data_IF_348484414260
#
_entry.id   IF_348484414260
#
_cell.length_a   1.000
_cell.length_b   1.000
_cell.length_c   1.000
_cell.angle_alpha   90.00
_cell.angle_beta   90.00
_cell.angle_gamma   90.00
#
_symmetry.space_group_name_H-M   'P 1'
#
loop_
_entity.id
_entity.type
_entity.pdbx_description
1 polymer ?
#
# COMPACT_ATOMS: atom_id res chain seq x y z
N UNK A 1 64.14 -35.81 -2.26
CA UNK A 1 63.13 -35.92 -2.75
C UNK A 1 62.65 -36.41 -3.76
N UNK A 2 61.61 -36.96 -3.76
CA UNK A 2 61.13 -38.18 -4.84
C UNK A 2 61.11 -37.58 -6.29
N UNK A 3 61.46 -38.26 -7.44
CA UNK A 3 61.14 -37.02 -8.77
C UNK A 3 60.24 -37.85 -9.03
N UNK A 4 59.41 -38.61 -8.92
CA UNK A 4 58.07 -39.25 -9.71
C UNK A 4 56.88 -38.29 -8.92
N UNK A 5 56.97 -37.80 -7.13
CA UNK A 5 56.33 -37.59 -6.89
C UNK A 5 56.14 -35.94 -7.36
N UNK A 6 57.04 -34.94 -7.80
CA UNK A 6 56.90 -33.92 -8.50
C UNK A 6 55.95 -33.89 -10.06
N UNK A 7 56.63 -35.45 -10.95
CA UNK A 7 56.13 -35.47 -11.87
C UNK A 7 54.60 -35.65 -12.22
N UNK A 8 54.40 -35.97 -10.73
CA UNK A 8 52.70 -36.23 -10.93
C UNK A 8 51.67 -35.22 -10.58
N UNK A 9 52.29 -34.30 -9.79
CA UNK A 9 51.92 -32.85 -8.86
C UNK A 9 51.74 -32.38 -10.57
N UNK A 10 53.33 -32.03 -11.25
CA UNK A 10 52.83 -31.52 -12.41
C UNK A 10 51.64 -31.57 -13.79
N UNK A 11 51.77 -33.03 -14.06
CA UNK A 11 50.94 -33.73 -15.07
C UNK A 11 49.37 -33.26 -14.52
N UNK A 12 48.98 -33.62 -13.23
CA UNK A 12 47.72 -32.79 -12.13
C UNK A 12 47.27 -31.43 -12.27
N UNK A 13 48.40 -30.71 -12.46
CA UNK A 13 48.27 -29.15 -12.69
C UNK A 13 47.82 -28.72 -14.34
N UNK A 14 48.62 -29.74 -14.86
CA UNK A 14 48.50 -29.55 -16.74
C UNK A 14 47.00 -29.53 -17.00
N UNK A 15 46.49 -30.85 -16.51
CA UNK A 15 45.47 -31.14 -16.76
C UNK A 15 43.77 -30.48 -15.66
N UNK A 16 44.73 -29.93 -14.78
CA UNK A 16 43.76 -28.46 -14.12
C UNK A 16 43.88 -27.16 -14.85
N UNK A 17 44.61 -26.83 -15.53
CA UNK A 17 45.22 -25.45 -16.18
C UNK A 17 44.56 -25.80 -17.35
N UNK A 18 44.58 -26.83 -18.23
CA UNK A 18 44.07 -27.10 -19.28
C UNK A 18 42.54 -26.91 -19.35
N UNK A 19 41.75 -27.69 -17.86
CA UNK A 19 39.83 -27.58 -17.71
C UNK A 19 39.96 -26.15 -17.41
N UNK A 20 40.83 -25.42 -17.22
CA UNK A 20 40.53 -23.46 -16.66
C UNK A 20 40.29 -23.13 -17.76
N UNK A 21 41.62 -23.88 -19.21
CA UNK A 21 41.66 -23.05 -20.33
C UNK A 21 40.37 -23.46 -21.25
N UNK A 22 39.43 -23.91 -20.73
CA UNK A 22 38.49 -24.21 -21.64
C UNK A 22 37.33 -24.13 -21.35
N UNK A 23 37.28 -23.71 -19.89
CA UNK A 23 36.04 -22.95 -19.00
C UNK A 23 36.31 -21.57 -19.70
N UNK A 24 37.58 -20.65 -19.33
CA UNK A 24 37.35 -19.37 -20.34
C UNK A 24 37.11 -18.94 -21.61
N UNK A 25 37.51 -20.10 -22.00
CA UNK A 25 37.21 -19.98 -23.88
C UNK A 25 35.67 -19.96 -23.79
N UNK A 26 34.97 -21.00 -23.13
CA UNK A 26 33.48 -21.29 -23.19
C UNK A 26 32.84 -20.15 -22.44
N UNK A 27 33.22 -19.41 -21.69
CA UNK A 27 33.03 -18.07 -20.81
C UNK A 27 32.98 -16.96 -21.87
N UNK A 28 34.14 -16.57 -22.60
CA UNK A 28 34.22 -15.61 -23.77
C UNK A 28 33.07 -15.70 -25.07
N UNK A 29 33.06 -17.04 -25.24
CA UNK A 29 32.23 -17.12 -26.44
C UNK A 29 30.50 -16.97 -25.70
N UNK A 30 30.12 -17.22 -24.42
CA UNK A 30 28.86 -17.15 -23.78
C UNK A 30 28.88 -15.61 -23.85
N UNK A 31 29.61 -14.92 -23.33
CA UNK A 31 30.02 -13.20 -23.58
C UNK A 31 29.51 -12.48 -24.55
N UNK A 32 30.94 -12.91 -25.59
CA UNK A 32 30.53 -12.88 -27.00
C UNK A 32 29.21 -12.95 -27.70
N UNK A 33 28.09 -13.66 -27.30
CA UNK A 33 26.95 -13.88 -27.72
C UNK A 33 25.95 -12.96 -27.00
N UNK A 34 26.17 -12.66 -26.30
CA UNK A 34 25.29 -11.67 -24.81
C UNK A 34 25.53 -10.13 -25.73
N UNK A 35 26.62 -9.77 -25.38
CA UNK A 35 26.87 -8.85 -26.08
C UNK A 35 26.81 -8.61 -27.91
N UNK A 36 26.27 -9.29 -28.73
CA UNK A 36 26.01 -9.78 -30.07
C UNK A 36 24.68 -9.53 -29.79
N UNK A 37 23.41 -10.33 -29.33
CA UNK A 37 22.41 -9.59 -28.46
C UNK A 37 21.68 -8.77 -27.84
N UNK A 38 22.25 -7.82 -27.15
CA UNK A 38 22.12 -6.63 -26.66
C UNK A 38 22.94 -5.73 -27.59
N UNK A 39 24.09 -6.18 -28.74
CA UNK A 39 23.67 -4.99 -30.00
C UNK A 39 22.68 -5.05 -30.90
N UNK A 40 22.36 -5.95 -30.98
CA UNK A 40 21.02 -6.75 -31.83
C UNK A 40 19.75 -5.80 -31.29
N UNK A 41 19.55 -5.87 -29.83
CA UNK A 41 18.77 -4.98 -29.49
C UNK A 41 18.56 -3.75 -29.51
N UNK A 42 19.60 -2.99 -28.96
CA UNK A 42 19.69 -1.81 -29.69
C UNK A 42 19.56 -1.18 -31.11
N UNK A 43 20.02 -1.54 -31.49
CA UNK A 43 19.89 -1.55 -33.32
C UNK A 43 18.21 -1.63 -33.57
N UNK A 44 17.83 -2.72 -32.86
CA UNK A 44 16.06 -2.47 -32.92
C UNK A 44 15.55 -1.93 -32.48
N UNK A 45 15.81 -1.35 -31.43
CA UNK A 45 15.34 -0.51 -30.35
C UNK A 45 15.37 1.09 -31.23
N UNK A 46 16.72 1.70 -32.06
CA UNK A 46 16.30 2.33 -33.32
C UNK A 46 15.78 2.58 -34.76
N UNK A 47 15.28 1.28 -34.31
CA UNK A 47 14.55 0.97 -35.92
C UNK A 47 12.56 0.90 -35.58
N UNK A 48 12.43 1.32 -34.52
CA UNK A 48 11.36 0.97 -33.67
C UNK A 48 10.56 2.61 -33.06
N UNK A 49 10.84 3.63 -33.81
CA UNK A 49 10.98 4.98 -33.10
C UNK A 49 8.95 5.53 -33.30
N UNK A 50 8.51 4.08 -33.86
CA UNK A 50 7.08 4.83 -34.07
C UNK A 50 6.03 4.30 -33.53
N UNK A 51 6.41 3.46 -32.28
CA UNK A 51 5.67 2.90 -31.21
C UNK A 51 5.99 3.51 -29.89
N UNK A 52 6.50 4.88 -29.69
CA UNK A 52 6.13 5.31 -27.98
C UNK A 52 5.27 4.80 -27.35
N UNK A 53 5.91 4.09 -26.10
CA UNK A 53 5.58 3.85 -25.05
C UNK A 53 6.66 4.75 -24.46
N UNK A 54 6.46 6.01 -23.51
CA UNK A 54 6.92 6.40 -22.44
C UNK A 54 8.10 5.24 -21.85
N UNK A 55 9.22 5.19 -22.05
CA UNK A 55 10.14 4.31 -21.18
C UNK A 55 10.52 5.27 -20.14
N UNK A 56 10.21 5.63 -19.01
CA UNK A 56 11.39 6.28 -17.95
C UNK A 56 12.42 5.33 -17.73
N UNK A 57 13.44 6.44 -18.05
CA UNK A 57 14.86 5.91 -17.68
C UNK A 57 14.74 6.14 -15.79
N UNK A 58 15.14 4.39 -15.76
CA UNK A 58 14.90 3.90 -14.02
C UNK A 58 16.19 4.38 -13.58
N UNK A 59 17.29 4.84 -14.00
CA UNK A 59 18.87 4.94 -13.89
C UNK A 59 19.42 6.46 -13.36
N UNK A 60 18.35 7.28 -13.45
CA UNK A 60 18.73 8.96 -12.88
C UNK A 60 18.31 9.52 -11.35
N UNK A 61 18.03 8.29 -10.56
CA UNK A 61 18.65 9.24 -9.04
C UNK A 61 18.92 7.89 -8.46
N UNK A 62 19.82 8.33 -7.67
CA UNK A 62 20.52 7.90 -6.18
C UNK A 62 20.03 8.96 -5.55
N UNK A 63 19.00 8.75 -5.14
CA UNK A 63 18.45 9.29 -4.20
C UNK A 63 19.14 9.89 -3.16
N UNK A 64 20.16 10.78 -2.73
CA UNK A 64 20.71 11.77 -1.81
C UNK A 64 19.72 11.41 -0.71
N UNK A 65 20.08 10.23 0.20
CA UNK A 65 19.34 10.00 1.49
C UNK A 65 19.10 11.37 2.29
N UNK A 66 17.91 11.92 1.85
CA UNK A 66 17.34 12.97 2.46
C UNK A 66 17.23 12.55 4.54
N UNK A 67 17.72 13.56 5.19
CA UNK A 67 17.14 12.90 6.40
C UNK A 67 16.12 12.74 6.90
N UNK A 68 15.38 11.57 7.53
CA UNK A 68 14.25 11.27 7.40
C UNK A 68 13.31 12.22 8.25
N UNK A 69 12.56 12.86 7.88
CA UNK A 69 11.88 13.52 8.93
C UNK A 69 10.48 12.79 9.45
N UNK A 70 11.02 12.64 11.18
CA UNK A 70 10.07 11.94 11.61
C UNK A 70 8.88 12.94 12.75
N UNK A 71 7.71 12.70 12.64
CA UNK A 71 7.00 13.02 13.67
C UNK A 71 6.56 12.43 14.90
N UNK A 72 6.62 12.52 16.16
CA UNK A 72 6.22 11.86 17.11
C UNK A 72 4.74 11.92 17.75
N UNK A 73 3.89 11.11 17.93
CA UNK A 73 2.17 12.08 18.37
C UNK A 73 1.67 10.65 19.32
N UNK A 74 1.18 11.21 20.05
CA UNK A 74 0.50 10.92 21.01
C UNK A 74 -0.97 10.72 21.15
N UNK A 75 -1.95 9.85 21.31
CA UNK A 75 -3.27 9.28 21.26
C UNK A 75 -3.38 8.79 22.34
N UNK A 76 -4.33 9.11 23.11
CA UNK A 76 -5.00 8.11 24.17
C UNK A 76 -3.90 7.54 24.84
N UNK A 77 -3.12 7.84 25.17
CA UNK A 77 -1.69 7.11 25.87
C UNK A 77 -1.00 5.93 24.75
N UNK A 78 -1.17 6.31 23.82
CA UNK A 78 -0.57 5.19 22.80
C UNK A 78 0.87 6.54 21.96
N UNK A 79 1.95 6.18 21.97
CA UNK A 79 3.17 7.06 20.95
C UNK A 79 2.68 6.28 19.43
N UNK A 80 2.78 6.96 18.61
CA UNK A 80 3.05 6.76 17.29
C UNK A 80 4.13 8.00 16.46
N UNK A 81 5.45 6.46 16.07
CA UNK A 81 6.19 7.64 15.18
C UNK A 81 5.94 7.94 13.64
N UNK A 82 5.76 8.82 13.22
CA UNK A 82 5.07 9.28 11.75
C UNK A 82 6.81 9.07 11.01
N UNK A 83 6.96 8.32 10.02
CA UNK A 83 7.98 8.34 9.15
C UNK A 83 7.65 8.88 7.93
N UNK A 84 7.91 10.57 7.69
CA UNK A 84 7.02 11.32 6.38
C UNK A 84 7.87 10.82 4.85
N UNK A 85 7.60 11.16 4.09
CA UNK A 85 7.97 11.30 2.72
C UNK A 85 8.91 10.22 2.58
N UNK A 86 8.32 9.04 3.26
CA UNK A 86 8.90 7.82 2.64
C UNK A 86 8.60 6.89 1.60
N UNK A 87 10.03 6.40 0.26
CA UNK A 87 10.09 5.63 -1.05
C UNK A 87 8.72 4.28 -0.86
N UNK A 88 8.06 4.81 -2.00
CA UNK A 88 7.00 3.86 -2.19
C UNK A 88 7.00 1.84 -1.93
N UNK A 89 8.45 1.44 -1.85
CA UNK A 89 8.03 0.62 -1.83
C UNK A 89 8.17 0.16 -0.22
N UNK A 90 8.23 1.18 0.97
CA UNK A 90 7.75 1.02 2.16
C UNK A 90 6.71 1.00 2.49
N UNK A 91 5.70 1.60 1.47
CA UNK A 91 4.44 1.77 1.51
C UNK A 91 3.73 0.45 1.33
N UNK A 92 3.76 0.44 -0.06
CA UNK A 92 3.07 -0.88 -1.25
C UNK A 92 4.61 -1.82 -1.16
N UNK A 93 4.30 -3.16 -1.09
CA UNK A 93 5.83 -3.85 -1.08
C UNK A 93 6.09 -3.96 -2.72
N UNK A 94 7.35 -4.01 -3.02
CA UNK A 94 8.11 -3.44 -4.71
C UNK A 94 7.25 -4.14 -5.61
N UNK A 95 6.81 -5.12 -5.63
CA UNK A 95 6.53 -6.77 -6.30
C UNK A 95 5.37 -6.22 -6.67
N UNK A 96 4.13 -5.57 -6.15
CA UNK A 96 3.14 -4.65 -6.07
C UNK A 96 2.54 -3.94 -7.04
N UNK A 97 3.79 -3.12 -6.50
CA UNK A 97 4.51 -1.79 -7.39
C UNK A 97 4.70 -2.22 -8.84
N UNK A 98 5.85 -3.28 -9.14
CA UNK A 98 5.93 -3.77 -10.12
C UNK A 98 4.98 -4.48 -11.47
N UNK A 99 4.01 -4.87 -10.57
CA UNK A 99 2.74 -5.50 -11.10
C UNK A 99 1.69 -4.31 -11.55
N UNK A 100 1.78 -3.44 -10.82
CA UNK A 100 1.08 -2.13 -11.26
C UNK A 100 1.33 -1.19 -12.40
N UNK A 101 2.91 -1.77 -12.47
CA UNK A 101 3.53 -0.42 -13.73
C UNK A 101 3.38 -1.41 -15.00
N UNK A 102 2.46 -2.68 -14.89
CA UNK A 102 1.90 -3.17 -16.07
C UNK A 102 -0.03 -2.62 -16.57
N UNK A 103 -0.35 -1.97 -15.71
CA UNK A 103 -1.70 -1.58 -15.86
C UNK A 103 -2.14 -1.01 -16.51
N UNK A 104 -3.05 -0.77 -17.33
CA UNK A 104 -3.71 -0.44 -18.49
C UNK A 104 -3.93 1.23 -17.91
N UNK A 105 -4.45 1.02 -16.79
CA UNK A 105 -4.97 2.55 -15.97
C UNK A 105 -3.85 3.13 -15.47
N UNK A 106 -2.68 2.55 -15.34
CA UNK A 106 -1.64 3.59 -15.19
C UNK A 106 -0.97 4.56 -15.99
N UNK A 107 -1.28 3.63 -17.22
CA UNK A 107 -0.55 4.14 -18.40
C UNK A 107 -1.58 5.03 -19.26
N UNK A 108 -3.09 4.97 -18.69
CA UNK A 108 -4.46 5.76 -19.62
C UNK A 108 -3.88 7.28 -19.63
N UNK A 109 -3.83 7.45 -21.02
CA UNK A 109 -3.89 8.52 -21.79
C UNK A 109 -4.50 9.57 -20.68
N UNK A 110 -4.51 10.44 -19.75
CA UNK A 110 -5.25 11.38 -19.43
C UNK A 110 -5.53 12.93 -20.49
N UNK A 111 -6.91 13.52 -21.03
CA UNK A 111 -6.42 14.74 -21.72
C UNK A 111 -5.70 15.78 -21.28
N UNK A 112 -6.19 15.55 -19.76
CA UNK A 112 -5.26 17.14 -19.34
C UNK A 112 -3.93 17.27 -19.70
N UNK A 113 -3.18 16.37 -19.41
CA UNK A 113 -1.67 15.34 -19.82
C UNK A 113 -1.60 15.57 -20.78
N UNK A 114 -2.19 15.33 -22.07
CA UNK A 114 -2.27 15.18 -23.48
C UNK A 114 -2.14 17.30 -24.08
N UNK A 115 -2.17 18.13 -23.26
CA UNK A 115 -2.23 19.17 -23.27
C UNK A 115 -0.89 19.78 -22.48
N UNK A 116 -0.62 19.98 -21.26
CA UNK A 116 0.50 20.04 -20.76
C UNK A 116 1.10 19.38 -19.64
N UNK A 117 2.06 19.48 -19.23
CA UNK A 117 2.67 18.82 -17.77
C UNK A 117 2.07 19.32 -16.31
N UNK A 118 1.32 20.62 -16.40
CA UNK A 118 0.53 20.81 -15.56
C UNK A 118 -0.83 21.21 -15.58
N UNK A 119 -1.92 20.55 -15.13
CA UNK A 119 -3.10 20.78 -15.53
C UNK A 119 -4.02 22.21 -15.37
N UNK A 120 -3.48 22.33 -14.29
CA UNK A 120 -3.85 23.68 -14.05
C UNK A 120 -3.66 24.43 -15.20
N UNK A 121 -2.84 24.43 -16.19
CA UNK A 121 -2.61 25.63 -17.36
C UNK A 121 -3.32 25.06 -18.63
N UNK A 122 -4.28 23.76 -18.03
CA UNK A 122 -5.40 23.64 -18.96
C UNK A 122 -6.92 24.22 -18.70
N UNK A 123 -7.16 24.99 -20.12
CA UNK A 123 -9.15 25.01 -19.74
C UNK A 123 -9.68 23.70 -20.00
N UNK A 124 -10.30 23.46 -18.60
CA UNK A 124 -11.16 22.27 -18.06
C UNK A 124 -12.12 22.43 -19.03
N UNK A 125 -13.09 23.57 -19.53
CA UNK A 125 -14.65 23.77 -20.12
C UNK A 125 -14.26 23.23 -21.09
N UNK A 126 -13.07 22.97 -21.73
CA UNK A 126 -12.53 22.52 -23.54
C UNK A 126 -12.72 21.11 -23.57
N UNK A 127 -13.00 20.16 -22.42
CA UNK A 127 -12.79 18.86 -22.00
C UNK A 127 -13.50 18.10 -23.07
N UNK A 128 -13.08 17.28 -23.42
CA UNK A 128 -13.86 16.73 -24.84
C UNK A 128 -15.03 15.66 -24.22
N UNK A 129 -15.99 16.03 -24.89
CA UNK A 129 -18.08 15.15 -24.54
C UNK A 129 -17.42 13.95 -24.34
N UNK A 130 -16.51 13.23 -25.21
CA UNK A 130 -16.87 11.78 -25.48
C UNK A 130 -15.45 11.29 -24.54
N UNK A 131 -14.69 11.73 -24.16
CA UNK A 131 -13.08 11.89 -23.08
C UNK A 131 -13.81 11.76 -22.09
N UNK A 132 -14.15 10.79 -21.34
CA UNK A 132 -14.77 11.16 -19.29
C UNK A 132 -14.01 10.76 -18.88
N UNK A 133 -12.79 9.98 -19.00
CA UNK A 133 -11.71 9.78 -17.96
C UNK A 133 -11.31 10.45 -17.09
N UNK A 134 -11.29 10.21 -15.85
CA UNK A 134 -10.70 11.46 -14.59
C UNK A 134 -11.44 12.63 -14.63
N UNK A 135 -12.38 12.59 -15.59
CA UNK A 135 -12.98 14.13 -15.64
C UNK A 135 -13.45 14.63 -14.45
N UNK A 136 -14.39 13.64 -13.56
CA UNK A 136 -14.92 14.04 -12.27
C UNK A 136 -13.64 14.36 -11.38
N UNK A 137 -12.48 13.91 -11.06
CA UNK A 137 -11.12 14.24 -10.84
C UNK A 137 -10.81 15.47 -10.97
N UNK A 138 -10.77 15.62 -12.12
CA UNK A 138 -9.78 17.12 -12.36
C UNK A 138 -11.03 18.41 -12.14
N UNK A 139 -12.15 17.66 -12.32
CA UNK A 139 -13.53 18.70 -11.89
C UNK A 139 -13.67 19.12 -10.65
N UNK A 140 -13.66 18.42 -9.69
CA UNK A 140 -13.63 18.28 -8.32
C UNK A 140 -12.10 18.74 -7.94
N UNK A 141 -10.97 18.42 -8.14
CA UNK A 141 -9.62 19.25 -7.63
C UNK A 141 -10.09 21.22 -8.22
N UNK A 142 -10.30 21.30 -9.28
CA UNK A 142 -10.51 22.55 -9.67
C UNK A 142 -11.56 23.31 -8.41
N UNK A 143 -12.34 22.90 -7.88
CA UNK A 143 -13.34 23.28 -6.89
C UNK A 143 -13.03 22.89 -5.79
N UNK A 144 -11.84 22.84 -5.44
CA UNK A 144 -10.68 22.13 -4.10
C UNK A 144 -10.44 23.16 -3.02
N UNK A 145 -9.85 22.78 -2.09
CA UNK A 145 -9.29 24.14 -1.54
C UNK A 145 -7.64 24.37 -1.98
N UNK A 146 -6.90 24.72 -1.26
CA UNK A 146 -5.49 25.26 -2.31
C UNK A 146 -4.76 25.80 -1.14
N UNK A 147 -3.75 24.76 -0.98
CA UNK A 147 -2.64 25.05 -0.03
C UNK A 147 -1.66 25.27 -0.88
N UNK A 148 -0.60 26.36 -0.24
CA UNK A 148 0.86 26.79 -0.84
C UNK A 148 2.01 25.71 -0.46
N UNK A 149 1.59 24.86 0.43
CA UNK A 149 2.26 24.24 1.05
C UNK A 149 1.78 23.28 0.83
N UNK A 150 3.17 21.59 0.90
CA UNK A 150 2.45 20.28 1.16
C UNK A 150 2.02 20.41 2.85
N UNK A 151 1.61 19.57 3.01
CA UNK A 151 1.24 18.82 4.48
C UNK A 151 2.59 18.51 5.53
N UNK A 152 3.22 17.71 4.37
CA UNK A 152 4.60 17.78 5.78
C UNK A 152 5.53 18.82 5.48
N UNK A 153 5.41 19.90 5.07
CA UNK A 153 6.08 21.14 4.74
C UNK A 153 5.44 22.06 5.70
N UNK A 154 4.25 22.00 6.20
CA UNK A 154 3.39 23.07 6.55
C UNK A 154 3.27 22.81 8.25
N UNK A 155 4.30 23.05 9.20
CA UNK A 155 4.58 22.73 10.55
C UNK A 155 3.48 23.34 11.47
N UNK A 156 3.14 24.80 10.57
CA UNK A 156 2.26 26.05 10.99
C UNK A 156 0.82 25.68 10.87
N UNK A 157 0.60 24.93 9.91
CA UNK A 157 -0.72 25.15 9.36
C UNK A 157 -1.02 26.39 8.64
N UNK A 158 -0.99 26.42 7.09
CA UNK A 158 -1.40 27.49 6.13
C UNK A 158 -2.60 26.97 5.93
N UNK A 159 -3.01 28.19 5.68
CA UNK A 159 -4.65 28.81 5.60
C UNK A 159 -4.35 28.23 4.45
N UNK A 160 -6.12 27.66 3.99
CA UNK A 160 -6.24 27.22 3.23
C UNK A 160 -7.22 28.31 1.66
N UNK A 161 -6.61 28.64 0.70
CA UNK A 161 -7.18 29.46 -0.29
C UNK A 161 -8.62 28.88 -0.66
N UNK A 162 -9.77 29.29 -1.08
CA UNK A 162 -10.52 28.84 -1.46
C UNK A 162 -11.34 29.32 -2.72
N UNK A 163 -11.61 28.58 -3.65
CA UNK A 163 -11.70 28.95 -5.15
C UNK A 163 -12.60 29.60 -5.10
N UNK A 164 -13.27 30.82 -5.64
CA UNK A 164 -14.38 32.10 -6.08
C UNK A 164 -15.41 31.66 -5.55
N UNK A 165 -16.44 32.14 -4.89
CA UNK A 165 -17.83 32.16 -4.58
C UNK A 165 -17.74 30.50 -3.78
N UNK A 166 -17.02 30.18 -3.44
CA UNK A 166 -17.12 28.53 -2.67
C UNK A 166 -16.42 28.55 -1.14
N UNK A 167 -18.07 28.47 -0.39
CA UNK A 167 -16.93 28.36 1.66
C UNK A 167 -16.43 27.17 1.22
N UNK A 168 -15.29 27.19 2.58
CA UNK A 168 -14.60 26.03 2.81
C UNK A 168 -15.19 24.76 2.70
N UNK A 169 -16.50 24.62 3.47
CA UNK A 169 -16.93 23.19 3.76
C UNK A 169 -17.25 22.33 2.49
N UNK A 170 -17.69 23.39 1.04
CA UNK A 170 -18.00 23.39 0.17
C UNK A 170 -16.74 22.28 -0.90
N UNK A 171 -15.51 23.61 -0.63
CA UNK A 171 -14.19 23.40 -0.94
C UNK A 171 -13.94 21.68 -1.12
N UNK A 172 -14.26 21.33 0.53
CA UNK A 172 -13.75 20.37 0.97
C UNK A 172 -14.53 19.02 0.77
N UNK A 173 -15.89 19.28 0.32
CA UNK A 173 -16.70 18.25 0.04
C UNK A 173 -16.32 18.02 -1.46
N UNK A 174 -15.72 18.87 -2.24
CA UNK A 174 -15.16 18.71 -4.04
C UNK A 174 -13.92 17.80 -3.85
N UNK A 175 -13.23 18.39 -2.42
CA UNK A 175 -12.20 17.34 -2.21
C UNK A 175 -12.20 15.79 -1.60
N UNK A 176 -13.53 15.66 -0.71
CA UNK A 176 -13.59 14.28 -0.70
C UNK A 176 -13.97 14.33 -1.94
N UNK A 177 -15.31 14.40 -2.91
CA UNK A 177 -15.54 13.69 -4.31
C UNK A 177 -14.07 13.50 -5.18
N UNK A 178 -13.10 14.51 -5.25
CA UNK A 178 -11.67 13.90 -5.68
C UNK A 178 -11.35 12.60 -5.24
N UNK A 179 -11.12 12.26 -4.08
CA UNK A 179 -10.82 10.58 -3.44
C UNK A 179 -11.88 9.74 -4.22
N UNK A 180 -13.07 10.00 -3.75
CA UNK A 180 -14.13 9.26 -4.29
C UNK A 180 -13.90 8.74 -5.85
N UNK A 181 -14.12 9.91 -6.99
CA UNK A 181 -13.88 9.76 -8.52
C UNK A 181 -12.57 8.82 -8.74
N UNK A 182 -11.76 9.14 -8.17
CA UNK A 182 -10.36 8.45 -8.61
C UNK A 182 -10.38 7.44 -8.09
N UNK A 183 -10.80 6.65 -7.00
CA UNK A 183 -10.59 5.40 -6.74
C UNK A 183 -11.72 4.60 -7.35
N UNK A 184 -13.11 5.33 -7.70
CA UNK A 184 -13.71 4.86 -8.29
C UNK A 184 -13.26 4.28 -9.95
N UNK A 185 -12.64 4.74 -10.46
CA UNK A 185 -12.11 4.69 -11.38
C UNK A 185 -11.73 3.90 -12.16
N UNK A 186 -10.20 3.90 -10.55
CA UNK A 186 -8.79 3.15 -10.23
C UNK A 186 -9.64 1.56 -9.98
N UNK A 187 -10.61 1.39 -9.15
CA UNK A 187 -10.90 0.17 -8.84
C UNK A 187 -12.04 -0.68 -9.64
N UNK A 188 -12.60 -0.03 -10.11
CA UNK A 188 -13.39 -0.43 -11.38
C UNK A 188 -13.30 -1.04 -12.41
N UNK A 189 -12.38 -0.38 -13.04
CA UNK A 189 -11.78 -0.24 -14.16
C UNK A 189 -10.05 -1.31 -14.06
N UNK A 190 -9.71 -1.53 -13.06
CA UNK A 190 -8.53 -2.44 -12.61
C UNK A 190 -9.21 -4.23 -12.65
N UNK A 191 -8.74 -4.88 -13.43
CA UNK A 191 -9.09 -6.42 -14.06
C UNK A 191 -8.61 -7.25 -13.05
N UNK A 192 -8.89 -7.06 -11.81
CA UNK A 192 -9.57 -7.87 -10.94
C UNK A 192 -10.93 -8.12 -10.75
N UNK A 193 -11.78 -8.57 -11.28
CA UNK A 193 -13.00 -9.09 -11.43
C UNK A 193 -12.94 -10.80 -12.00
N UNK A 194 -12.56 -11.98 -10.66
CA UNK A 194 -13.70 -12.90 -10.98
C UNK A 194 -15.28 -12.44 -10.41
N UNK A 195 -16.18 -12.55 -11.32
CA UNK A 195 -17.41 -11.87 -11.58
C UNK A 195 -18.31 -12.45 -9.95
N UNK A 196 -17.94 -12.05 -8.90
CA UNK A 196 -18.94 -11.99 -7.33
C UNK A 196 -19.95 -11.18 -7.69
N UNK A 197 -21.02 -11.91 -7.98
CA UNK A 197 -22.60 -10.81 -8.54
C UNK A 197 -23.07 -10.04 -7.40
N UNK A 198 -22.03 -9.32 -6.45
CA UNK A 198 -22.30 -7.93 -5.62
C UNK A 198 -21.15 -7.17 -5.75
N UNK A 199 -21.22 -6.01 -6.04
CA UNK A 199 -20.11 -5.21 -5.85
C UNK A 199 -19.68 -5.08 -4.36
N UNK A 200 -19.26 -5.94 -3.87
CA UNK A 200 -17.99 -5.65 -2.98
C UNK A 200 -17.45 -4.73 -2.22
N UNK A 201 -17.06 -4.09 -3.46
CA UNK A 201 -16.11 -3.00 -3.16
C UNK A 201 -16.31 -1.84 -2.47
N UNK A 202 -17.72 -1.85 -1.73
CA UNK A 202 -17.66 -0.61 -0.61
C UNK A 202 -17.16 -1.57 0.40
N UNK A 203 -15.90 -0.93 0.75
CA UNK A 203 -15.04 -0.98 1.67
C UNK A 203 -16.23 -0.76 2.59
N UNK A 204 -16.28 -1.58 3.59
CA UNK A 204 -16.90 -1.32 4.66
C UNK A 204 -15.98 -0.93 6.08
N UNK A 205 -15.12 0.32 5.81
CA UNK A 205 -13.95 0.57 6.47
C UNK A 205 -14.89 1.67 7.57
N UNK A 206 -16.12 0.91 8.36
CA UNK A 206 -17.07 1.79 9.08
C UNK A 206 -15.97 2.67 10.15
N UNK A 207 -16.01 3.84 10.13
CA UNK A 207 -15.41 4.43 11.52
C UNK A 207 -16.60 4.78 12.26
N UNK A 208 -16.71 3.74 13.53
CA UNK A 208 -17.36 4.09 14.87
C UNK A 208 -16.66 5.47 15.68
N UNK A 209 -17.42 6.60 15.13
CA UNK A 209 -17.06 7.97 15.53
C UNK A 209 -18.18 7.47 17.41
N UNK A 210 -17.63 6.48 17.98
CA UNK A 210 -18.23 6.64 19.62
C UNK A 210 -17.69 8.01 20.27
N UNK A 211 -18.61 8.91 19.86
CA UNK A 211 -18.82 9.95 21.47
C UNK A 211 -19.44 9.95 22.23
N UNK A 212 -19.12 8.57 23.16
CA UNK A 212 -19.96 8.25 24.46
C UNK A 212 -18.55 7.25 25.25
N UNK A 213 -17.74 8.02 25.87
CA UNK A 213 -17.07 7.23 26.82
C UNK A 213 -18.35 6.98 27.82
N UNK A 214 -18.79 6.10 28.38
CA UNK A 214 -19.32 5.37 28.93
C UNK A 214 -18.41 4.03 29.87
N UNK A 215 -18.39 4.41 31.03
CA UNK A 215 -17.56 3.96 32.60
C UNK A 215 -17.56 2.24 31.98
N UNK A 216 -16.03 1.50 32.54
CA UNK A 216 -16.10 0.57 32.18
C UNK A 216 -16.38 -0.74 33.29
N UNK A 217 -17.49 -0.15 33.99
CA UNK A 217 -18.00 -0.67 35.30
C UNK A 217 -19.40 -1.12 35.11
N UNK A 218 -20.24 -1.36 34.26
CA UNK A 218 -21.40 -1.58 34.13
C UNK A 218 -22.02 -2.63 33.10
N UNK A 219 -22.68 -4.39 33.55
CA UNK A 219 -22.85 -5.17 32.56
C UNK A 219 -23.84 -4.90 31.96
N UNK A 220 -24.14 -6.21 31.09
CA UNK A 220 -24.73 -5.57 29.68
C UNK A 220 -26.56 -5.87 30.46
N UNK A 221 -27.59 -5.14 30.82
CA UNK A 221 -28.58 -5.06 30.49
C UNK A 221 -29.22 -4.78 29.36
N UNK A 222 -30.00 -5.64 28.52
CA UNK A 222 -31.36 -5.29 28.02
C UNK A 222 -32.01 -4.24 27.47
N UNK A 223 -31.69 -3.73 26.22
CA UNK A 223 -33.00 -2.61 26.01
C UNK A 223 -33.23 -0.95 26.21
N UNK A 224 -32.34 -0.32 25.41
CA UNK A 224 -32.77 0.83 25.13
C UNK A 224 -32.37 1.88 23.66
N UNK A 225 -33.63 1.47 23.10
CA UNK A 225 -33.66 2.36 22.07
C UNK A 225 -33.72 3.39 22.00
N UNK A 226 -32.69 4.30 21.10
CA UNK A 226 -32.56 5.65 21.64
C UNK A 226 -32.25 6.01 19.97
N UNK A 227 -33.29 6.62 19.22
CA UNK A 227 -33.31 7.01 18.30
C UNK A 227 -32.87 8.74 18.02
N UNK A 228 -32.07 9.18 18.10
CA UNK A 228 -31.29 10.39 17.70
C UNK A 228 -31.13 10.03 15.94
N UNK A 229 -32.00 10.79 15.13
CA UNK A 229 -31.83 11.14 13.59
C UNK A 229 -30.71 12.31 13.47
N UNK A 230 -29.28 11.80 13.09
CA UNK A 230 -28.72 12.38 12.58
C UNK A 230 -27.92 11.88 11.56
N UNK A 231 -28.43 12.08 10.08
CA UNK A 231 -27.65 12.03 9.18
C UNK A 231 -26.59 10.93 9.09
N UNK A 232 -26.78 9.26 8.24
CA UNK A 232 -26.26 8.56 8.04
C UNK A 232 -24.58 9.07 7.38
N UNK A 233 -23.72 9.44 7.95
CA UNK A 233 -22.42 9.85 7.34
C UNK A 233 -21.89 8.23 7.50
N UNK A 234 -21.75 7.33 6.31
CA UNK A 234 -21.38 6.18 5.84
C UNK A 234 -19.73 6.86 5.98
N UNK A 235 -19.20 6.59 6.54
CA UNK A 235 -17.72 6.60 7.40
C UNK A 235 -16.67 6.44 6.40
N UNK A 236 -15.70 7.38 6.22
CA UNK A 236 -14.64 7.05 4.84
C UNK A 236 -13.24 6.94 5.90
N UNK A 237 -12.16 6.57 4.84
CA UNK A 237 -11.21 6.40 5.34
C UNK A 237 -10.22 7.36 4.56
N UNK A 238 -10.99 8.57 3.72
CA UNK A 238 -10.23 9.75 2.76
C UNK A 238 -10.51 10.71 3.95
N UNK A 239 -9.40 11.24 4.16
CA UNK A 239 -9.47 12.44 5.03
C UNK A 239 -9.13 13.79 4.24
N UNK A 240 -9.77 14.61 4.07
CA UNK A 240 -9.75 16.31 3.69
C UNK A 240 -9.50 16.96 5.10
N UNK A 241 -8.35 17.82 4.91
CA UNK A 241 -8.31 18.96 6.00
C UNK A 241 -9.06 19.33 6.87
N UNK A 242 -9.22 20.22 7.82
CA UNK A 242 -9.87 21.67 8.41
C UNK A 242 -9.08 22.57 7.61
N UNK A 243 -9.67 23.68 7.80
CA UNK A 243 -9.20 24.73 7.25
C UNK A 243 -8.13 25.57 8.67
N UNK A 244 -6.88 25.56 8.28
CA UNK A 244 -5.70 26.26 9.33
C UNK A 244 -5.53 24.93 10.42
N UNK A 245 -5.06 23.66 10.01
CA UNK A 245 -4.65 22.45 10.63
C UNK A 245 -3.45 22.41 10.65
N UNK A 246 -2.21 22.72 11.76
CA UNK A 246 -0.78 22.29 11.77
C UNK A 246 -0.52 20.57 11.73
N UNK A 247 0.40 20.49 11.40
CA UNK A 247 0.77 18.86 10.87
C UNK A 247 0.61 18.19 12.36
N UNK A 248 1.09 18.38 13.35
CA UNK A 248 0.78 17.70 14.37
C UNK A 248 -0.48 17.13 14.83
N UNK A 249 -1.83 18.22 14.31
CA UNK A 249 -2.94 17.62 14.87
C UNK A 249 -3.90 17.42 13.37
N UNK A 250 -3.30 17.27 12.79
CA UNK A 250 -3.40 16.41 11.17
C UNK A 250 -2.70 14.86 11.57
N UNK A 251 -1.68 14.80 11.77
CA UNK A 251 -1.17 13.28 12.28
C UNK A 251 -2.02 12.57 13.38
N UNK A 252 -2.30 13.54 14.45
CA UNK A 252 -2.97 12.98 15.44
C UNK A 252 -4.34 12.49 15.50
N UNK A 253 -4.71 13.66 14.33
CA UNK A 253 -6.52 12.98 13.94
C UNK A 253 -6.33 11.51 13.18
N UNK A 254 -4.88 11.64 12.08
CA UNK A 254 -4.93 10.51 11.21
C UNK A 254 -4.90 8.88 12.16
N UNK A 255 -3.71 9.30 13.01
CA UNK A 255 -3.61 7.94 13.74
C UNK A 255 -4.94 7.72 14.85
N UNK A 256 -5.59 8.52 15.00
CA UNK A 256 -7.07 8.30 15.62
C UNK A 256 -8.36 7.43 14.39
N UNK A 257 -7.43 7.75 13.35
CA UNK A 257 -8.38 6.79 12.12
C UNK A 257 -8.12 5.59 12.07
N UNK A 258 -6.40 5.36 11.84
CA UNK A 258 -5.55 4.32 11.88
C UNK A 258 -6.26 3.37 12.89
N UNK A 259 -6.26 3.78 14.50
CA UNK A 259 -6.64 3.12 15.31
C UNK A 259 -8.21 2.85 15.31
N UNK A 260 -9.05 3.12 14.52
CA UNK A 260 -10.53 3.07 15.03
C UNK A 260 -10.50 2.21 13.75
N UNK A 261 -10.03 2.14 12.72
CA UNK A 261 -9.49 1.11 11.47
C UNK A 261 -9.11 0.04 12.16
N UNK A 262 -7.83 -0.06 12.86
CA UNK A 262 -7.83 -1.51 13.53
C UNK A 262 -8.73 -2.11 14.24
N UNK A 263 -9.39 -1.43 15.19
CA UNK A 263 -10.25 -2.04 15.84
C UNK A 263 -11.52 -2.60 14.90
N UNK A 264 -12.28 -1.67 13.60
CA UNK A 264 -12.71 -2.55 12.71
C UNK A 264 -12.43 -4.13 12.09
N UNK A 265 -10.73 -4.03 11.92
CA UNK A 265 -10.24 -5.26 11.29
C UNK A 265 -10.20 -6.67 12.27
N UNK A 266 -9.48 -5.58 13.38
CA UNK A 266 -9.63 -6.93 14.66
C UNK A 266 -11.03 -7.44 14.86
N UNK A 267 -12.76 -6.78 15.20
CA UNK A 267 -13.74 -7.31 14.79
C UNK A 267 -14.13 -8.49 14.08
N UNK A 268 -13.35 -8.68 12.97
CA UNK A 268 -13.61 -9.58 11.77
C UNK A 268 -12.68 -10.25 11.80
N UNK A 269 -11.81 -10.93 13.08
CA UNK A 269 -10.80 -11.26 13.54
C UNK A 269 -11.35 -12.60 14.48
N UNK A 270 -11.09 -13.77 14.71
CA UNK A 270 -10.70 -14.65 15.49
C UNK A 270 -9.64 -14.47 16.45
N UNK A 271 -10.04 -13.55 17.44
CA UNK A 271 -9.06 -13.41 18.34
C UNK A 271 -8.63 -14.23 19.04
N UNK A 272 -7.72 -14.71 19.68
CA UNK A 272 -7.17 -15.27 21.04
C UNK A 272 -7.11 -14.37 22.09
N UNK A 273 -7.66 -14.19 23.72
CA UNK A 273 -7.50 -13.70 24.12
C UNK A 273 -6.45 -13.24 25.14
N UNK A 274 -4.92 -13.90 24.18
CA UNK A 274 -3.64 -14.09 24.92
C UNK A 274 -3.10 -13.58 23.58
N UNK A 275 -2.91 -13.04 22.25
CA UNK A 275 -2.36 -12.66 21.35
C UNK A 275 -3.39 -12.26 20.41
N UNK A 276 -3.21 -11.07 20.21
CA UNK A 276 -4.24 -10.69 18.78
C UNK A 276 -3.03 -10.67 17.80
N UNK A 277 -3.45 -10.62 15.84
CA UNK A 277 -2.71 -11.03 15.04
C UNK A 277 -1.97 -9.77 14.51
N UNK A 278 -1.38 -10.10 13.57
CA UNK A 278 -0.58 -8.85 13.02
C UNK A 278 -1.29 -8.37 11.97
N UNK A 279 -1.62 -6.75 12.03
CA UNK A 279 -2.18 -6.12 11.41
C UNK A 279 -1.47 -4.52 11.02
N UNK A 280 -2.15 -4.66 9.63
CA UNK A 280 -1.83 -3.36 9.26
C UNK A 280 -2.89 -2.37 8.54
N UNK A 281 -2.89 -1.09 8.69
CA UNK A 281 -4.22 -0.21 8.08
C UNK A 281 -3.24 0.58 6.97
N UNK A 282 -4.09 0.77 6.03
CA UNK A 282 -3.84 2.33 5.16
C UNK A 282 -5.09 3.50 5.16
N UNK A 283 -4.38 4.61 4.98
CA UNK A 283 -5.00 5.51 4.99
C UNK A 283 -4.27 6.38 3.46
N UNK A 284 -5.54 6.83 2.97
CA UNK A 284 -5.30 7.47 1.52
C UNK A 284 -5.99 9.19 1.58
N UNK A 285 -4.90 10.20 1.61
CA UNK A 285 -5.09 11.08 2.38
C UNK A 285 -5.51 12.62 0.72
N UNK A 286 -5.99 13.10 0.94
CA UNK A 286 -5.54 14.81 0.36
C UNK A 286 -5.71 15.69 0.91
N UNK A 287 -5.08 16.40 0.81
CA UNK A 287 -4.05 18.00 1.07
C UNK A 287 -4.06 18.61 -0.16
N UNK A 288 -5.21 19.69 -0.59
CA UNK A 288 -5.32 20.24 -1.61
C UNK A 288 -5.46 19.33 -2.89
N UNK A 289 -4.72 19.59 -3.82
CA UNK A 289 -4.00 18.86 -4.86
C UNK A 289 -2.95 17.62 -4.26
N UNK A 290 -2.43 17.64 -3.29
CA UNK A 290 -1.32 16.49 -2.89
C UNK A 290 -1.73 15.39 -2.10
N UNK A 291 -1.98 13.82 -2.95
CA UNK A 291 -2.29 12.90 -2.29
C UNK A 291 -1.31 12.38 -1.54
N UNK A 292 -1.35 11.63 -1.00
CA UNK A 292 -0.25 10.66 -0.01
C UNK A 292 -1.28 9.45 0.73
N UNK A 293 -0.66 8.26 0.94
CA UNK A 293 -0.68 7.45 1.77
C UNK A 293 0.04 6.96 2.82
N UNK A 294 -0.69 6.76 3.64
CA UNK A 294 -0.19 6.27 5.24
C UNK A 294 -0.41 4.73 5.33
N UNK A 295 0.68 4.09 5.96
CA UNK A 295 0.45 2.30 6.50
C UNK A 295 1.28 2.31 7.90
N UNK A 296 0.28 2.27 8.88
CA UNK A 296 0.17 1.89 10.56
C UNK A 296 0.45 0.46 10.37
N UNK A 297 1.96 0.69 11.15
CA UNK A 297 2.00 -1.52 11.21
C UNK A 297 1.62 -1.31 12.56
N UNK A 298 1.06 -2.49 12.38
CA UNK A 298 0.03 -2.99 14.17
C UNK A 298 1.16 -4.74 14.53
N UNK A 299 2.66 -4.91 14.95
CA UNK A 299 2.32 -5.85 15.22
C UNK A 299 1.81 -6.60 16.90
N UNK A 300 1.35 -8.16 16.45
CA UNK A 300 0.92 -8.96 17.27
C UNK A 300 1.49 -8.58 19.21
N UNK A 301 2.78 -8.94 19.25
CA UNK A 301 3.35 -8.44 20.38
C UNK A 301 2.63 -6.78 21.38
N UNK A 302 3.25 -5.60 20.14
CA UNK A 302 2.48 -4.56 20.52
C UNK A 302 1.21 -4.20 20.84
N UNK A 303 0.46 -4.65 19.86
CA UNK A 303 -0.81 -4.79 20.01
C UNK A 303 -1.73 -5.45 20.94
N UNK A 304 -0.96 -6.47 21.57
CA UNK A 304 -1.40 -7.45 22.67
C UNK A 304 -0.83 -7.04 24.14
N UNK A 305 0.31 -6.06 23.81
CA UNK A 305 0.66 -5.66 25.11
C UNK A 305 -0.51 -4.39 25.56
N UNK A 306 -0.93 -4.03 24.42
CA UNK A 306 -1.61 -2.55 24.61
C UNK A 306 -3.15 -3.17 25.02
N UNK A 307 -3.51 -4.19 24.62
CA UNK A 307 -4.92 -4.40 24.38
C UNK A 307 -5.10 -5.60 25.54
N UNK A 308 -4.38 -6.89 24.97
CA UNK A 308 -4.61 -7.91 26.49
C UNK A 308 -4.40 -7.47 27.74
N UNK A 309 -3.46 -6.59 28.26
CA UNK A 309 -2.28 -6.18 29.01
C UNK A 309 -1.58 -7.43 29.34
N UNK A 310 -1.59 -8.79 28.80
CA UNK A 310 -0.82 -9.89 28.57
C UNK A 310 -0.81 -10.27 27.34
N UNK A 311 1.16 -10.19 26.94
CA UNK A 311 1.30 -10.70 25.86
C UNK A 311 1.75 -12.56 26.32
N UNK A 312 1.34 -13.16 25.71
CA UNK A 312 2.01 -14.88 25.76
C UNK A 312 2.31 -14.97 23.69
N UNK A 313 3.39 -14.94 23.64
CA UNK A 313 4.25 -15.39 22.25
C UNK A 313 3.71 -16.38 22.25
N UNK A 314 2.34 -16.64 21.05
CA UNK A 314 2.11 -17.53 20.07
C UNK A 314 3.34 -18.36 19.65
N UNK A 315 2.94 -19.59 19.81
CA UNK A 315 4.03 -20.51 19.65
C UNK A 315 5.02 -20.21 18.13
N UNK A 316 5.90 -20.37 18.17
CA UNK A 316 6.56 -19.70 17.01
C UNK A 316 6.24 -19.96 15.49
N UNK A 317 5.84 -21.51 15.83
CA UNK A 317 4.86 -22.70 14.48
C UNK A 317 3.72 -21.54 13.94
N UNK A 318 2.67 -20.98 14.89
CA UNK A 318 1.60 -20.74 14.94
C UNK A 318 1.51 -19.44 13.85
N UNK A 319 2.59 -18.68 14.02
CA UNK A 319 2.32 -17.40 13.61
C UNK A 319 3.78 -16.89 11.98
N UNK A 320 4.59 -17.86 12.62
CA UNK A 320 5.07 -18.03 11.04
C UNK A 320 4.62 -19.26 10.49
N UNK A 321 3.89 -19.65 9.69
CA UNK A 321 3.83 -20.11 8.61
C UNK A 321 5.75 -20.71 8.07
N UNK A 322 6.05 -21.82 8.51
CA UNK A 322 7.25 -21.83 9.05
C UNK A 322 7.91 -21.62 7.49
N UNK A 323 8.93 -20.29 7.82
CA UNK A 323 9.62 -19.99 6.13
C UNK A 323 10.23 -21.15 6.05
N UNK A 324 9.59 -22.26 5.30
CA UNK A 324 9.61 -23.76 4.52
C UNK A 324 11.02 -23.90 3.60
N UNK A 325 11.54 -22.87 3.88
CA UNK A 325 12.98 -23.04 2.74
C UNK A 325 14.19 -23.83 3.23
N UNK A 326 13.97 -24.21 4.17
CA UNK A 326 14.49 -25.32 4.52
C UNK A 326 14.08 -27.09 4.15
N UNK A 327 13.13 -27.18 3.35
CA UNK A 327 12.65 -28.61 2.86
C UNK A 327 13.26 -28.91 1.97
N UNK A 328 14.60 -29.58 1.43
CA UNK A 328 14.85 -29.58 0.43
C UNK A 328 14.13 -31.07 -0.38
N UNK A 329 13.22 -31.49 0.17
CA UNK A 329 12.51 -32.93 -1.11
C UNK A 329 11.09 -32.02 -1.33
N UNK A 330 10.74 -30.61 -1.41
CA UNK A 330 9.60 -30.21 -1.94
C UNK A 330 10.11 -29.59 -3.23
N UNK A 331 8.62 -30.00 -4.12
CA UNK A 331 8.83 -28.98 -5.20
C UNK A 331 8.02 -27.30 -4.96
N UNK A 332 8.38 -26.52 -5.15
CA UNK A 332 8.26 -25.07 -5.32
C UNK A 332 7.56 -24.83 -6.49
N UNK A 333 6.07 -24.38 -6.12
CA UNK A 333 5.39 -23.64 -7.39
C UNK A 333 5.58 -22.33 -7.03
N UNK A 334 5.47 -21.60 -8.00
CA UNK A 334 5.35 -20.35 -8.56
C UNK A 334 4.88 -19.24 -7.20
N UNK A 335 3.70 -19.70 -7.00
CA UNK A 335 2.52 -19.16 -5.91
C UNK A 335 3.31 -19.32 -4.41
N UNK A 336 3.96 -20.82 -4.49
CA UNK A 336 4.85 -20.97 -3.03
C UNK A 336 5.81 -19.73 -2.45
N UNK A 337 6.76 -19.53 -3.85
CA UNK A 337 8.02 -18.90 -3.98
C UNK A 337 7.39 -17.28 -3.52
N UNK A 338 6.25 -16.57 -4.25
CA UNK A 338 5.64 -15.60 -4.04
C UNK A 338 5.11 -15.26 -2.56
N UNK A 339 4.64 -16.54 -2.04
CA UNK A 339 4.17 -16.52 -0.31
C UNK A 339 5.24 -16.45 0.35
N UNK A 340 6.67 -16.85 0.17
CA UNK A 340 7.45 -16.98 0.60
C UNK A 340 7.82 -15.25 0.90
N UNK A 341 8.26 -14.94 -0.38
CA UNK A 341 8.75 -13.75 -0.78
C UNK A 341 7.56 -12.40 0.32
N UNK A 342 6.17 -12.79 0.29
CA UNK A 342 5.97 -11.74 1.25
C UNK A 342 5.76 -11.84 2.47
N UNK A 343 5.97 -13.11 3.51
CA UNK A 343 6.81 -13.32 4.63
C UNK A 343 7.89 -12.74 4.78
N UNK A 344 8.64 -12.53 3.83
CA UNK A 344 10.17 -12.26 3.76
C UNK A 344 9.92 -10.25 4.11
N UNK A 345 9.14 -10.03 3.15
CA UNK A 345 8.45 -8.25 3.32
C UNK A 345 7.81 -7.61 4.85
N UNK A 346 7.30 -9.17 5.21
CA UNK A 346 6.34 -8.49 6.64
C UNK A 346 7.57 -8.74 7.53
N UNK A 347 8.22 -9.77 7.53
CA UNK A 347 9.49 -9.90 8.87
C UNK A 347 10.26 -8.97 8.75
N UNK A 348 10.50 -8.62 7.29
CA UNK A 348 11.68 -6.91 7.19
C UNK A 348 10.69 -5.97 7.39
N UNK A 349 9.79 -5.90 7.46
CA UNK A 349 8.58 -4.65 8.02
C UNK A 349 8.72 -4.84 9.58
N UNK A 350 8.65 -5.73 10.22
CA UNK A 350 8.39 -6.31 11.57
C UNK A 350 9.65 -6.13 12.35
N UNK A 351 11.06 -6.01 12.04
CA UNK A 351 12.21 -6.10 12.04
C UNK A 351 12.72 -4.36 12.63
N UNK A 352 12.33 -3.52 11.52
CA UNK A 352 12.44 -2.29 11.51
C UNK A 352 11.52 -1.85 12.37
N UNK A 353 9.97 -2.55 12.98
CA UNK A 353 9.40 -1.63 13.82
C UNK A 353 10.05 -2.30 15.19
N UNK A 354 10.46 -3.28 15.46
CA UNK A 354 11.40 -4.42 16.89
C UNK A 354 12.30 -3.45 16.85
N UNK A 355 12.93 -2.80 16.17
CA UNK A 355 14.11 -1.58 16.48
C UNK A 355 13.80 -0.17 16.65
N UNK A 356 12.22 0.15 16.79
CA UNK A 356 11.57 0.96 17.62
C UNK A 356 11.84 1.07 18.95
N UNK A 357 12.55 2.14 19.30
CA UNK A 357 12.74 2.01 20.64
C UNK A 357 11.25 2.37 22.01
N UNK A 358 11.60 1.65 22.87
CA UNK A 358 10.03 1.82 23.39
C UNK A 358 10.25 3.24 24.20
N UNK A 359 9.48 3.63 24.28
CA UNK A 359 8.99 5.52 25.06
C UNK A 359 9.63 5.31 26.70
N UNK A 360 9.77 6.49 27.35
CA UNK A 360 10.27 6.56 27.96
C UNK A 360 9.56 5.88 29.31
N UNK A 361 8.11 5.81 29.18
CA UNK A 361 8.21 4.55 30.21
C UNK A 361 7.94 3.32 29.71
N UNK A 362 8.57 3.03 28.70
CA UNK A 362 9.19 1.25 28.21
C UNK A 362 7.55 1.28 27.13
N UNK A 363 6.49 1.49 27.10
CA UNK A 363 5.34 1.63 26.12
C UNK A 363 6.12 1.60 24.69
N UNK A 364 5.04 0.15 23.95
CA UNK A 364 5.19 0.21 22.98
C UNK A 364 5.15 1.38 22.12
N UNK A 365 5.83 1.50 21.02
CA UNK A 365 5.51 2.91 20.02
C UNK A 365 5.46 2.48 18.84
N UNK A 366 4.17 2.69 18.09
CA UNK A 366 3.55 2.22 16.67
C UNK A 366 4.34 2.76 15.64
N UNK A 367 5.09 2.82 14.48
CA UNK A 367 5.23 2.91 13.29
C UNK A 367 4.66 2.98 12.44
N UNK A 368 4.48 4.41 11.56
CA UNK A 368 3.24 5.36 10.36
C UNK A 368 4.33 5.01 9.51
N UNK A 369 4.06 5.21 8.74
CA UNK A 369 4.54 5.16 7.45
C UNK A 369 3.57 6.23 6.23
N UNK A 370 4.49 7.71 5.81
CA UNK A 370 3.93 8.02 4.97
C UNK A 370 4.46 7.90 3.86
N UNK A 371 4.09 7.74 2.52
CA UNK A 371 4.05 8.01 1.17
C UNK A 371 5.11 9.68 1.15
N UNK A 372 5.70 9.91 0.47
CA UNK A 372 5.68 11.30 -0.34
C UNK A 372 4.05 11.84 -1.22
N UNK A 373 4.14 13.14 -1.20
CA UNK A 373 3.18 14.08 -1.43
C UNK A 373 3.18 13.90 -2.96
N UNK A 374 2.26 13.56 -3.31
CA UNK A 374 1.99 13.52 -4.86
C UNK A 374 0.79 14.63 -5.24
N UNK A 375 1.22 15.92 -6.01
CA UNK A 375 0.69 16.68 -6.41
C UNK A 375 -0.18 16.25 -7.73
N UNK A 376 -1.76 16.17 -7.48
CA UNK A 376 -2.42 15.55 -8.68
C UNK A 376 -2.83 16.56 -10.38
N UNK A 377 -2.65 17.91 -10.15
CA UNK A 377 -2.15 18.27 -11.00
C UNK A 377 -0.94 18.37 -12.08
N UNK A 378 0.03 17.56 -11.38
CA UNK A 378 1.44 17.34 -12.00
C UNK A 378 1.08 16.23 -12.84
N UNK A 379 1.77 15.99 -14.09
CA UNK A 379 1.51 14.55 -15.12
C UNK A 379 2.49 14.09 -14.16
N UNK A 380 3.96 13.87 -13.52
CA UNK A 380 4.69 13.10 -12.88
C UNK A 380 3.86 12.77 -11.60
N UNK A 381 3.67 13.97 -10.87
CA UNK A 381 3.04 13.13 -9.23
C UNK A 381 1.67 12.95 -9.71
N UNK A 382 0.57 12.93 -10.72
CA UNK A 382 -0.32 12.07 -10.78
C UNK A 382 0.00 10.33 -11.10
N UNK A 383 0.78 10.15 -12.14
CA UNK A 383 1.65 8.77 -12.67
C UNK A 383 2.42 8.16 -11.65
N UNK A 384 2.66 9.25 -10.74
CA UNK A 384 2.97 8.09 -9.46
C UNK A 384 2.27 7.62 -8.38
N UNK A 385 1.10 8.70 -7.96
CA UNK A 385 0.18 8.31 -7.38
C UNK A 385 -0.78 7.34 -7.42
N UNK A 386 -0.94 7.17 -8.90
CA UNK A 386 -2.19 6.26 -9.90
C UNK A 386 -1.23 4.55 -9.47
N UNK A 387 0.09 4.51 -9.88
CA UNK A 387 1.15 3.60 -9.27
C UNK A 387 0.90 3.19 -8.42
N UNK A 388 1.22 4.24 -6.87
CA UNK A 388 1.55 3.84 -5.47
C UNK A 388 -0.26 3.31 -5.46
N UNK A 389 -1.29 3.65 -5.60
CA UNK A 389 -2.96 3.35 -5.34
C UNK A 389 -3.20 1.91 -6.60
N UNK A 390 -2.66 1.76 -7.79
CA UNK A 390 -3.23 0.64 -8.34
C UNK A 390 -2.13 -0.65 -7.63
N UNK A 391 -0.54 -0.18 -7.61
CA UNK A 391 -0.12 -1.44 -6.69
C UNK A 391 -0.45 -1.56 -4.84
N UNK A 392 -1.20 -0.37 -4.38
CA UNK A 392 -1.61 -1.26 -3.07
C UNK A 392 -3.39 -2.03 -3.26
N UNK A 393 -4.12 -1.36 -4.40
CA UNK A 393 -4.97 -2.29 -4.73
C UNK A 393 -4.66 -3.61 -5.18
N UNK A 394 -3.65 -3.65 -5.69
CA UNK A 394 -2.80 -5.05 -6.28
C UNK A 394 -2.52 -5.92 -4.54
N UNK A 395 -1.59 -5.14 -4.19
CA UNK A 395 -1.60 -5.69 -2.36
C UNK A 395 -3.08 -6.24 -1.66
N UNK A 396 -3.85 -5.39 -1.37
CA UNK A 396 -5.32 -5.87 -0.95
C UNK A 396 -5.86 -6.96 -1.53
N UNK A 397 -6.11 -6.46 -2.64
CA UNK A 397 -6.63 -7.58 -3.00
C UNK A 397 -6.41 -8.59 -3.59
N UNK A 398 -4.72 -9.06 -3.27
CA UNK A 398 -3.34 -10.46 -3.20
C UNK A 398 -3.85 -11.39 -2.07
N UNK A 399 -4.44 -10.64 -1.41
CA UNK A 399 -4.38 -11.58 0.04
C UNK A 399 -3.73 -11.99 0.89
N UNK A 400 -2.64 -10.97 1.00
CA UNK A 400 -1.31 -11.14 1.50
C UNK A 400 -1.31 -9.94 2.65
N UNK A 401 -1.95 -8.80 2.34
CA UNK A 401 -2.34 -7.93 2.90
C UNK A 401 -3.09 -8.32 4.53
N UNK A 402 -2.48 -7.89 5.30
CA UNK A 402 -2.64 -7.81 6.96
C UNK A 402 -3.98 -7.31 8.08
N UNK A 403 -4.45 -7.04 6.90
CA UNK A 403 -6.13 -6.18 7.10
C UNK A 403 -7.25 -7.23 7.55
N UNK A 404 -7.59 -7.13 8.70
CA UNK A 404 -8.38 -8.21 9.45
C UNK A 404 -9.75 -8.35 8.23
N UNK A 405 -10.18 -7.17 7.98
CA UNK A 405 -11.77 -7.15 6.38
C UNK A 405 -11.29 -8.07 5.56
N UNK A 406 -10.28 -7.64 4.71
CA UNK A 406 -9.84 -8.65 3.50
C UNK A 406 -9.00 -9.78 4.22
N UNK A 407 -8.45 -10.30 5.19
CA UNK A 407 -8.14 -11.69 5.63
C UNK A 407 -9.46 -12.17 6.22
N UNK A 408 -10.58 -11.91 7.03
CA UNK A 408 -12.11 -12.67 6.56
C UNK A 408 -12.67 -12.61 4.90
N UNK A 409 -12.49 -11.38 4.36
CA UNK A 409 -13.34 -11.97 3.12
C UNK A 409 -12.25 -13.07 2.01
N UNK A 410 -10.94 -13.17 2.30
CA UNK A 410 -10.64 -14.29 1.85
C UNK A 410 -10.38 -15.39 2.52
N UNK A 411 -10.96 -15.58 3.81
CA UNK A 411 -11.11 -16.75 4.33
C UNK A 411 -12.56 -17.64 3.64
N UNK A 412 -13.06 -17.06 3.53
CA UNK A 412 -14.80 -17.13 2.63
C UNK A 412 -14.49 -17.76 1.25
N UNK A 413 -13.81 -17.02 0.82
CA UNK A 413 -13.45 -17.50 -0.77
C UNK A 413 -12.31 -19.10 -1.39
N UNK A 414 -12.87 -19.77 -1.93
CA UNK A 414 -13.80 -19.86 -3.15
C UNK A 414 -15.35 -19.73 -2.06
N UNK A 415 -16.30 -19.67 -2.43
CA UNK A 415 -17.90 -19.45 -1.71
C UNK A 415 -17.90 -21.08 -1.85
N UNK A 416 -17.99 -22.34 -1.17
CA UNK A 416 -18.44 -23.41 -2.01
C UNK A 416 -19.74 -22.86 -2.24
N UNK A 417 -19.93 -23.23 -3.58
CA UNK A 417 -21.17 -23.91 -3.77
C UNK A 417 -22.69 -24.90 -3.13
N UNK A 418 -23.24 -24.15 -2.38
CA UNK A 418 -24.17 -25.18 -1.48
C UNK A 418 -24.77 -25.98 -2.02
N UNK A 419 -24.78 -27.47 -2.16
CA UNK A 419 -25.59 -28.21 -2.72
C UNK A 419 -26.68 -28.05 -2.94
N UNK A 420 -27.73 -28.05 -4.23
CA UNK A 420 -28.92 -27.63 -4.45
C UNK A 420 -29.66 -28.14 -3.37
N UNK A 421 -30.55 -27.37 -2.59
CA UNK A 421 -31.41 -28.14 -1.12
C UNK A 421 -32.11 -28.92 -2.03
N UNK A 422 -32.34 -30.14 -2.22
CA UNK A 422 -33.48 -31.44 -2.46
C UNK A 422 -34.85 -30.71 -1.94
N UNK A 423 -35.52 -30.67 -2.91
CA UNK A 423 -36.64 -30.10 -2.46
C UNK A 423 -37.40 -31.50 -1.96
N UNK A 424 -38.05 -30.84 -0.66
CA UNK A 424 -38.48 -31.86 -0.07
C UNK A 424 -39.99 -32.34 -0.90
N UNK A 425 -40.01 -32.91 -1.84
CA UNK A 425 -41.14 -33.19 -2.76
C UNK A 425 -42.23 -34.12 -1.53
N UNK A 426 -43.00 -33.43 -1.47
CA UNK A 426 -44.08 -34.59 -0.74
C UNK A 426 -44.46 -35.85 -0.61
N UNK A 427 -43.93 -36.71 0.06
CA UNK A 427 -44.87 -37.94 0.14
C UNK A 427 -46.36 -37.70 0.69
N UNK A 428 -47.25 -37.90 -0.22
CA UNK A 428 -48.58 -37.96 -0.36
C UNK A 428 -48.89 -39.37 0.09
#
# INVERSE_FOLDING_TARGET
MDPGAVQKRLAQAAVKLYKARKELKRYKAAKKIVEEQEAEAAEKAETTEYIRRPTFSILETILEVSEVKTVDIEVHGMKAKFYLSRPDEDIVPLRYLKKADTDKIVHRAVWIFSKAKDGRQVNQDKWPTLETVFFDVFHNLKNSPHWDKALFDDDKGSTATCPPNTDFRLARFNQDNVLHALISELFFNVDVMHPTSKPMLWFHLQYVTTSTLKDPTQPPSTNASSSSNQSESHGRNFRTLTDNQPLDKALCQNFQLHLGQLLTNLHHLHINKYCLPDQEVFLINLHGSRLHVQRAVFPSPKISRIYCKKYKPADPKSELHTFRAGDTTRRYTEQDLEYDIDQLDWLHTLREDNNEAPDEEDKPVIRVLASQEYDLWTKSGWHAALKLLAGLNRYLMGGRAKCGVMQNMFEKFPIAESPPKESSAAKS
#
